data_IF_832139446847
#
_entry.id   IF_832139446847
#
_cell.length_a   1.000
_cell.length_b   1.000
_cell.length_c   1.000
_cell.angle_alpha   90.00
_cell.angle_beta   90.00
_cell.angle_gamma   90.00
#
_symmetry.space_group_name_H-M   'P 1'
#
loop_
_entity.id
_entity.type
_entity.pdbx_description
1 polymer ?
#
# COMPACT_ATOMS: atom_id res chain seq x y z
N UNK A 1 1.50 19.57 -12.64
CA UNK A 1 0.02 20.06 -12.57
C UNK A 1 -0.84 19.30 -10.96
N UNK A 2 -1.07 19.28 -10.59
CA UNK A 2 -1.96 18.60 -9.50
C UNK A 2 -3.17 18.57 -9.67
N UNK A 3 -3.88 19.46 -10.45
CA UNK A 3 -5.63 19.22 -10.00
C UNK A 3 -6.03 18.78 -11.21
N UNK A 4 -5.07 18.17 -12.13
CA UNK A 4 -5.94 17.70 -13.36
C UNK A 4 -6.34 16.29 -12.96
N UNK A 5 -5.55 15.20 -12.02
CA UNK A 5 -6.43 14.37 -11.65
C UNK A 5 -7.56 14.40 -10.92
N UNK A 6 -8.26 15.59 -10.16
CA UNK A 6 -9.21 15.91 -9.21
C UNK A 6 -10.05 16.41 -10.17
N UNK A 7 -9.93 16.97 -11.28
CA UNK A 7 -11.12 17.33 -12.49
C UNK A 7 -11.62 16.78 -13.28
N UNK A 8 -10.41 15.80 -13.52
CA UNK A 8 -10.48 14.98 -14.79
C UNK A 8 -10.01 13.50 -14.72
N UNK A 9 -10.79 13.12 -13.28
CA UNK A 9 -10.37 11.72 -12.86
C UNK A 9 -10.78 10.26 -13.84
N UNK A 10 -12.01 10.69 -14.39
CA UNK A 10 -12.33 9.67 -15.39
C UNK A 10 -11.56 9.63 -17.06
N UNK A 11 -10.59 10.61 -17.17
CA UNK A 11 -9.74 10.54 -18.35
C UNK A 11 -8.15 10.27 -17.86
N UNK A 12 -8.26 9.98 -16.68
CA UNK A 12 -6.59 9.43 -15.98
C UNK A 12 -6.78 8.02 -16.24
N UNK A 13 -5.85 7.29 -16.73
CA UNK A 13 -5.16 5.97 -16.75
C UNK A 13 -5.24 4.99 -15.33
N UNK A 14 -5.60 4.22 -15.15
CA UNK A 14 -5.35 3.62 -13.81
C UNK A 14 -4.56 3.84 -13.42
N UNK A 15 -4.42 4.29 -12.16
CA UNK A 15 -3.41 5.17 -11.36
C UNK A 15 -3.18 3.33 -10.55
N UNK A 16 -1.66 3.35 -10.93
CA UNK A 16 -0.69 2.05 -10.61
C UNK A 16 0.22 2.32 -9.77
N UNK A 17 0.06 1.63 -8.32
CA UNK A 17 1.53 2.63 -7.29
C UNK A 17 2.56 2.13 -8.12
N UNK A 18 3.53 3.09 -7.76
CA UNK A 18 4.59 3.39 -8.54
C UNK A 18 5.67 2.58 -7.19
N UNK A 19 6.59 0.97 -7.53
CA UNK A 19 7.24 0.70 -7.12
C UNK A 19 8.28 1.27 -6.06
N UNK A 20 8.77 2.41 -6.60
CA UNK A 20 9.92 3.26 -5.86
C UNK A 20 9.21 4.61 -6.21
N UNK A 21 8.93 5.55 -4.88
CA UNK A 21 9.26 4.67 -3.85
C UNK A 21 8.27 4.01 -3.61
N UNK A 22 8.76 3.12 -2.44
CA UNK A 22 7.61 2.21 -1.97
C UNK A 22 6.38 2.29 -1.41
N UNK A 23 5.35 2.26 -0.99
CA UNK A 23 4.31 1.99 -0.30
C UNK A 23 4.96 2.46 1.15
N UNK A 24 4.17 3.40 1.90
CA UNK A 24 4.49 4.27 3.48
C UNK A 24 3.36 4.01 4.20
N UNK A 25 3.34 4.04 5.53
CA UNK A 25 2.15 4.38 6.32
C UNK A 25 2.43 5.71 6.79
N UNK A 26 1.14 6.45 7.24
CA UNK A 26 0.94 8.06 7.76
C UNK A 26 0.48 7.71 8.83
N UNK A 27 0.97 7.78 10.17
CA UNK A 27 -0.16 7.87 11.21
C UNK A 27 -0.63 9.09 11.57
N UNK A 28 -0.71 10.63 10.79
CA UNK A 28 -1.43 11.29 11.46
C UNK A 28 -3.04 11.26 10.13
N UNK A 29 -2.75 9.96 9.50
CA UNK A 29 -4.14 9.49 8.51
C UNK A 29 -4.16 8.86 9.04
N UNK A 30 -3.74 8.04 9.76
CA UNK A 30 -4.16 6.09 9.79
C UNK A 30 -4.18 5.38 8.07
N UNK A 31 -3.50 5.84 7.57
CA UNK A 31 -3.26 5.08 6.05
C UNK A 31 -2.08 4.43 5.66
N UNK A 32 -1.88 3.88 4.93
CA UNK A 32 -1.03 3.45 3.59
C UNK A 32 -1.46 3.94 2.63
N UNK A 33 0.06 5.14 2.05
CA UNK A 33 0.38 5.89 1.07
C UNK A 33 1.02 5.61 -0.15
N UNK A 34 0.77 5.19 -1.07
CA UNK A 34 1.41 5.16 -2.41
C UNK A 34 1.98 6.09 -3.39
N UNK A 35 3.10 6.15 -4.01
CA UNK A 35 3.33 7.47 -5.11
C UNK A 35 2.22 6.69 -6.32
N UNK A 36 1.75 7.48 -7.10
CA UNK A 36 1.43 7.26 -8.31
C UNK A 36 2.00 8.22 -9.56
N UNK A 37 1.83 7.34 -10.65
CA UNK A 37 2.65 8.50 -11.99
C UNK A 37 1.44 8.21 -12.87
N UNK A 38 -0.04 9.16 -12.91
CA UNK A 38 -0.84 9.16 -13.75
C UNK A 38 -0.90 9.48 -15.02
N UNK A 39 -1.33 8.87 -16.22
CA UNK A 39 -0.88 9.27 -17.32
C UNK A 39 -2.76 9.98 -17.57
N UNK A 40 -2.63 10.74 -18.71
CA UNK A 40 -3.98 11.63 -18.95
C UNK A 40 -4.50 11.27 -20.63
N UNK A 41 -5.33 11.29 -20.78
CA UNK A 41 -6.30 10.84 -22.37
C UNK A 41 -5.52 9.91 -23.05
N UNK A 42 -6.01 10.14 -23.81
CA UNK A 42 -5.85 9.00 -25.46
C UNK A 42 -4.13 8.82 -25.75
N UNK A 43 -3.89 10.18 -25.75
CA UNK A 43 -2.16 10.38 -25.66
C UNK A 43 -1.36 10.46 -24.68
N UNK A 44 -1.61 9.71 -23.65
CA UNK A 44 -1.01 9.05 -22.23
C UNK A 44 0.00 10.47 -22.13
N UNK A 45 -0.30 11.89 -21.81
CA UNK A 45 0.51 13.01 -20.87
C UNK A 45 0.77 12.68 -19.69
N UNK A 46 2.24 12.63 -19.63
CA UNK A 46 2.70 11.93 -18.04
C UNK A 46 1.99 13.37 -17.05
N UNK A 47 1.49 12.86 -16.32
CA UNK A 47 1.01 13.84 -15.15
C UNK A 47 2.20 13.50 -13.68
N UNK A 48 2.73 14.62 -13.15
CA UNK A 48 3.99 14.56 -11.67
C UNK A 48 3.32 13.51 -10.85
N UNK A 49 4.17 12.74 -10.29
CA UNK A 49 3.75 11.66 -9.65
C UNK A 49 3.36 12.34 -8.29
N UNK A 50 2.13 11.47 -7.76
CA UNK A 50 1.37 11.97 -6.26
C UNK A 50 1.67 11.08 -5.21
N UNK A 51 1.44 11.38 -4.14
CA UNK A 51 0.98 10.70 -3.25
C UNK A 51 -0.39 10.66 -2.94
N UNK A 52 -0.91 9.18 -2.84
CA UNK A 52 -2.13 8.66 -2.88
C UNK A 52 -2.28 7.88 -1.93
N UNK A 53 -3.60 7.81 -1.21
CA UNK A 53 -4.24 6.94 -0.30
C UNK A 53 -4.00 5.37 -0.99
N UNK A 54 -3.82 4.23 -0.72
CA UNK A 54 -3.35 2.95 -1.47
C UNK A 54 -5.29 2.71 -2.13
N UNK A 55 -5.36 2.31 -3.08
CA UNK A 55 -6.28 1.76 -3.42
C UNK A 55 -7.01 0.70 -2.46
N UNK A 56 -8.73 0.71 -2.53
CA UNK A 56 -9.29 -0.70 -2.00
C UNK A 56 -8.60 -1.66 -2.62
N UNK A 57 -8.32 -2.57 -1.92
CA UNK A 57 -8.03 -3.73 -2.64
C UNK A 57 -7.17 -4.99 -1.78
N UNK A 58 -6.80 -6.30 -1.93
CA UNK A 58 -5.84 -7.36 -1.52
C UNK A 58 -4.37 -6.44 -1.10
N UNK A 59 -3.84 -5.58 -2.25
CA UNK A 59 -2.61 -5.28 -1.96
C UNK A 59 -2.62 -4.10 -0.62
N UNK A 60 -3.51 -3.36 -0.27
CA UNK A 60 -3.92 -2.66 0.70
C UNK A 60 -3.65 -3.51 2.18
N UNK A 61 -4.11 -4.53 2.39
CA UNK A 61 -4.15 -5.03 3.24
C UNK A 61 -2.42 -5.92 3.26
N UNK A 62 -2.32 -6.19 2.23
CA UNK A 62 -0.20 -6.89 2.44
C UNK A 62 0.10 -5.25 2.35
N UNK A 63 0.66 -4.76 2.07
CA UNK A 63 1.33 -3.14 2.14
C UNK A 63 0.79 -3.13 4.21
N UNK A 64 -0.29 -2.82 4.56
CA UNK A 64 -0.27 -2.60 5.90
C UNK A 64 0.16 -3.51 6.90
N UNK A 65 -0.36 -4.99 6.37
CA UNK A 65 0.31 -6.01 7.15
C UNK A 65 2.09 -6.28 7.23
N UNK A 66 3.00 -5.72 6.17
CA UNK A 66 3.64 -5.54 6.26
C UNK A 66 4.32 -4.39 7.22
N UNK A 67 4.33 -3.39 7.24
CA UNK A 67 4.21 -2.27 7.29
C UNK A 67 3.96 -2.59 8.72
N UNK A 68 3.20 -3.00 9.32
CA UNK A 68 2.36 -3.81 10.83
C UNK A 68 3.94 -4.29 11.36
N UNK A 69 3.93 -5.51 10.62
CA UNK A 69 5.38 -6.05 11.62
C UNK A 69 6.66 -5.75 11.02
N UNK A 70 6.86 -4.88 9.90
CA UNK A 70 8.17 -3.89 10.27
C UNK A 70 7.89 -2.87 11.26
N UNK A 71 7.11 -2.64 12.39
CA UNK A 71 6.61 -1.77 13.90
C UNK A 71 6.58 -0.52 13.23
N UNK A 72 6.49 -0.09 11.67
CA UNK A 72 5.99 1.28 10.92
C UNK A 72 4.56 1.58 11.50
N UNK A 73 3.56 0.87 12.06
CA UNK A 73 2.06 1.25 12.54
C UNK A 73 2.27 0.89 13.74
N UNK A 74 2.86 0.40 14.56
CA UNK A 74 3.01 0.02 16.12
C UNK A 74 4.08 -0.02 16.48
N UNK A 75 4.71 0.82 16.86
CA UNK A 75 6.19 0.44 17.26
C UNK A 75 6.59 -0.56 18.34
N UNK A 76 5.47 -0.86 18.95
CA UNK A 76 6.02 -2.11 19.96
C UNK A 76 6.23 -3.69 18.98
N UNK A 77 5.82 -3.70 17.76
CA UNK A 77 6.71 -4.39 16.87
C UNK A 77 8.02 -4.56 16.07
N UNK A 78 8.17 -3.42 16.36
CA UNK A 78 9.82 -2.86 16.04
C UNK A 78 10.62 -3.86 16.87
N UNK A 79 10.31 -4.08 18.39
CA UNK A 79 10.88 -5.09 19.30
C UNK A 79 10.99 -6.42 18.85
N UNK A 80 9.85 -6.68 17.86
CA UNK A 80 10.18 -8.35 17.36
C UNK A 80 10.35 -8.75 16.03
N UNK A 81 10.66 -7.77 15.07
CA UNK A 81 10.28 -7.87 13.95
C UNK A 81 11.88 -8.82 13.49
N UNK A 82 13.14 -8.58 14.17
CA UNK A 82 14.63 -9.45 14.20
C UNK A 82 13.94 -10.97 14.74
N UNK A 83 13.14 -11.14 15.41
CA UNK A 83 12.37 -12.28 15.66
C UNK A 83 11.40 -13.31 15.06
N UNK A 84 11.16 -12.40 14.30
CA UNK A 84 10.10 -12.73 12.94
C UNK A 84 10.75 -14.04 12.41
N UNK A 85 9.96 -15.25 12.10
CA UNK A 85 10.50 -16.69 11.10
C UNK A 85 10.76 -16.08 9.96
N UNK A 86 10.13 -15.46 9.12
CA UNK A 86 9.49 -14.98 7.86
C UNK A 86 9.66 -13.39 7.72
N UNK A 87 10.42 -13.29 6.44
CA UNK A 87 10.81 -11.62 6.27
C UNK A 87 9.00 -11.10 5.97
N UNK A 88 8.63 -9.98 6.06
CA UNK A 88 7.45 -9.41 6.34
C UNK A 88 7.36 -8.73 4.47
N UNK A 89 8.30 -8.91 3.71
CA UNK A 89 8.33 -8.68 2.38
C UNK A 89 7.64 -9.87 1.84
N UNK A 90 7.38 -11.06 2.50
CA UNK A 90 6.81 -12.16 1.75
C UNK A 90 5.41 -12.10 1.73
N UNK A 91 4.56 -11.08 2.27
CA UNK A 91 3.20 -10.92 2.34
C UNK A 91 3.09 -9.73 1.14
N UNK A 92 3.87 -9.40 0.35
CA UNK A 92 3.85 -8.65 -0.90
C UNK A 92 3.65 -10.00 -2.57
N UNK A 93 4.22 -11.35 -2.26
CA UNK A 93 4.74 -11.96 -2.85
C UNK A 93 2.95 -12.77 -3.49
N UNK A 94 2.78 -13.44 -4.66
CA UNK A 94 1.60 -14.57 -5.09
C UNK A 94 2.18 -15.45 -4.38
N UNK A 95 2.93 -16.03 -4.13
CA UNK A 95 3.31 -17.21 -2.89
C UNK A 95 3.20 -16.91 -1.59
N UNK A 96 2.78 -17.81 -0.68
CA UNK A 96 2.72 -17.38 0.93
C UNK A 96 2.65 -18.68 1.63
N UNK A 97 3.27 -18.60 2.59
CA UNK A 97 3.31 -19.98 4.02
C UNK A 97 2.23 -20.04 4.49
N UNK A 98 1.32 -20.50 4.86
CA UNK A 98 -0.16 -20.99 5.32
C UNK A 98 -0.44 -19.70 6.47
N UNK A 99 0.79 -20.00 7.20
CA UNK A 99 0.50 -18.49 8.64
C UNK A 99 0.47 -17.05 7.93
N UNK A 100 1.25 -17.01 6.95
CA UNK A 100 1.00 -15.95 5.94
C UNK A 100 -0.21 -15.76 5.45
N UNK A 101 -0.56 -16.46 4.83
CA UNK A 101 -1.84 -16.26 3.93
C UNK A 101 -3.35 -16.61 5.00
N UNK A 102 -3.24 -16.83 6.19
CA UNK A 102 -3.69 -16.36 7.48
C UNK A 102 -3.86 -15.35 7.79
N UNK A 103 -3.02 -14.70 8.48
CA UNK A 103 -2.92 -13.22 9.17
C UNK A 103 -3.55 -12.40 7.64
N UNK A 104 -3.23 -12.43 6.27
CA UNK A 104 -3.76 -11.99 5.53
C UNK A 104 -5.68 -11.93 5.22
N UNK A 105 -5.93 -13.32 4.94
CA UNK A 105 -7.12 -13.32 5.11
C UNK A 105 -7.97 -13.19 6.12
N UNK A 106 -7.15 -12.91 7.53
CA UNK A 106 -7.82 -12.60 8.67
C UNK A 106 -8.32 -10.58 8.76
N UNK A 107 -6.82 -10.12 8.17
CA UNK A 107 -6.99 -8.80 7.78
C UNK A 107 -8.13 -8.12 7.03
N UNK A 108 -8.38 -8.95 6.18
CA UNK A 108 -9.00 -8.59 4.67
C UNK A 108 -10.44 -9.31 5.58
N UNK A 109 -10.99 -10.08 5.48
CA UNK A 109 -12.47 -10.48 6.44
C UNK A 109 -13.14 -9.66 7.73
N UNK A 110 -11.65 -9.00 8.17
CA UNK A 110 -12.08 -7.95 9.24
C UNK A 110 -11.93 -6.94 8.69
N UNK A 111 -11.50 -6.43 7.51
CA UNK A 111 -11.17 -5.06 7.01
C UNK A 111 -10.39 -4.05 7.26
N UNK A 112 -9.19 -5.11 8.55
CA UNK A 112 -8.54 -4.34 8.82
C UNK A 112 -6.68 -3.62 7.76
N UNK A 113 -7.08 -2.68 7.59
CA UNK A 113 -5.77 -1.61 7.05
C UNK A 113 -5.66 -0.48 7.76
N UNK A 114 -5.75 -0.01 8.74
CA UNK A 114 -5.54 0.82 9.57
C UNK A 114 -5.55 0.65 10.84
N UNK A 115 -4.85 1.40 11.89
CA UNK A 115 -4.68 1.49 13.96
C UNK A 115 -6.08 1.17 13.59
#
# INVERSE_FOLDING_TARGET
PHWLPKLAAGMCDRMTPAEDPPPRYEEARDEVLCVIAPTYGPHAWEIPSQVVPMPSGIDRHKHFAKLLLEGKVVAGFKLISSWLSDRPSLLLRSWSTPKVARLLSALQLLGVSSR
#
